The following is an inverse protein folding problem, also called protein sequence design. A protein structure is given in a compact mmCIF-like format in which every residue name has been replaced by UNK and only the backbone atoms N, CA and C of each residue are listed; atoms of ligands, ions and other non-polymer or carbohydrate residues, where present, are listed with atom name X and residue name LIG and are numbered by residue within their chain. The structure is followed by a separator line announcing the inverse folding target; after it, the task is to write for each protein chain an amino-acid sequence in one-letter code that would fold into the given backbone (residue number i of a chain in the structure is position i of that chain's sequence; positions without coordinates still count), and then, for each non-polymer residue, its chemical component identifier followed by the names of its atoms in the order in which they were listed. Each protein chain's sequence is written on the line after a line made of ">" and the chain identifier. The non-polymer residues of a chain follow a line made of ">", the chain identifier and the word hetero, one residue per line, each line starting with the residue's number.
data_IF_783254248001
#
_entry.id   IF_783254248001
#
_cell.length_a   1.000
_cell.length_b   1.000
_cell.length_c   1.000
_cell.angle_alpha   90.00
_cell.angle_beta   90.00
_cell.angle_gamma   90.00
#
_symmetry.space_group_name_H-M   'P 1'
#
loop_
_entity.id
_entity.type
_entity.pdbx_description
1 polymer ?
#
# COMPACT_ATOMS: atom_id res chain seq x y z
N UNK A 1 5.94 6.23 3.21
CA UNK A 1 4.98 6.47 1.75
C UNK A 1 3.38 6.93 2.29
N UNK A 2 3.03 8.37 1.44
CA UNK A 2 1.74 8.98 1.86
C UNK A 2 0.78 8.83 0.94
N UNK A 3 0.27 8.09 0.05
CA UNK A 3 -0.70 7.70 -0.56
C UNK A 3 -0.62 9.11 -1.34
N UNK A 4 -0.42 9.85 -1.42
CA UNK A 4 -0.77 11.51 -2.09
C UNK A 4 -0.57 11.24 -3.56
N UNK A 5 -2.08 11.31 -4.03
CA UNK A 5 -2.24 11.40 -5.58
C UNK A 5 -2.21 12.83 -5.90
N UNK A 6 -1.29 13.00 -7.11
CA UNK A 6 -0.91 13.91 -8.35
C UNK A 6 -1.20 14.01 -9.36
N UNK A 7 -1.92 14.74 -10.14
CA UNK A 7 -1.49 15.02 -11.56
C UNK A 7 -0.62 15.56 -12.27
N UNK A 8 0.18 14.97 -13.47
CA UNK A 8 1.29 15.12 -13.67
C UNK A 8 1.64 16.55 -14.22
N UNK A 9 2.85 17.15 -15.01
CA UNK A 9 3.43 18.17 -15.36
C UNK A 9 3.20 19.52 -14.21
N UNK A 10 3.45 19.18 -12.68
CA UNK A 10 3.55 20.38 -11.49
C UNK A 10 4.64 19.91 -11.14
N UNK A 11 5.54 21.28 -10.67
CA UNK A 11 6.48 20.89 -9.01
C UNK A 11 6.08 20.69 -8.34
N UNK A 12 6.39 20.28 -7.12
CA UNK A 12 5.89 20.20 -6.27
C UNK A 12 7.23 20.46 -5.04
N UNK A 13 6.77 21.64 -4.33
CA UNK A 13 7.44 21.82 -3.19
C UNK A 13 7.02 21.20 -2.04
N UNK A 14 7.50 20.53 -1.21
CA UNK A 14 6.95 19.78 -0.20
C UNK A 14 8.23 19.23 0.94
N UNK A 15 7.97 19.80 2.51
CA UNK A 15 8.94 19.44 3.70
C UNK A 15 8.67 17.89 3.76
N UNK A 16 9.70 17.51 4.19
CA UNK A 16 10.12 16.12 4.64
C UNK A 16 10.77 16.22 6.38
N UNK A 17 10.54 14.95 6.98
CA UNK A 17 11.41 14.50 8.25
C UNK A 17 12.42 13.96 7.70
N UNK A 18 13.19 14.40 8.84
CA UNK A 18 14.58 13.92 8.26
C UNK A 18 14.87 12.56 7.72
N UNK A 19 13.87 11.57 8.29
CA UNK A 19 13.76 10.00 7.73
C UNK A 19 12.73 9.63 7.30
N UNK A 20 11.97 10.81 6.10
CA UNK A 20 11.09 10.34 5.26
C UNK A 20 12.28 10.46 4.16
N UNK A 21 12.15 9.96 2.90
CA UNK A 21 12.61 9.94 1.39
C UNK A 21 11.36 10.14 0.38
N UNK A 22 11.40 10.95 -0.02
CA UNK A 22 10.09 11.76 -1.27
C UNK A 22 10.67 10.13 -2.03
N UNK A 23 9.49 9.20 -2.38
CA UNK A 23 9.46 8.50 -3.42
C UNK A 23 7.98 8.34 -3.94
N UNK A 24 7.91 8.41 -5.42
CA UNK A 24 6.79 8.62 -6.22
C UNK A 24 6.76 7.58 -7.47
N UNK A 25 4.86 7.11 -7.66
CA UNK A 25 5.27 5.99 -8.09
C UNK A 25 4.15 6.23 -9.24
N UNK A 26 4.28 6.01 -10.39
CA UNK A 26 3.09 6.00 -11.50
C UNK A 26 2.19 5.39 -11.07
N UNK A 27 0.91 6.03 -11.42
CA UNK A 27 -0.08 5.54 -11.40
C UNK A 27 0.03 4.13 -13.12
N UNK A 28 -0.40 3.17 -12.46
CA UNK A 28 -0.50 1.80 -13.72
C UNK A 28 0.84 1.11 -13.57
N UNK A 29 2.05 1.50 -12.56
CA UNK A 29 2.84 0.69 -11.88
C UNK A 29 2.39 -0.38 -11.50
N UNK A 30 3.35 -1.21 -11.89
CA UNK A 30 3.27 -2.78 -10.86
C UNK A 30 5.13 -3.27 -10.14
N UNK A 31 4.89 -2.75 -9.11
CA UNK A 31 6.46 -3.55 -8.00
C UNK A 31 6.42 -4.77 -7.80
N UNK A 32 7.35 -5.25 -8.60
CA UNK A 32 7.38 -6.62 -7.71
C UNK A 32 8.62 -6.27 -6.66
N UNK A 33 8.24 -7.22 -5.65
CA UNK A 33 8.68 -6.88 -4.44
C UNK A 33 8.71 -8.81 -3.70
N UNK A 34 9.36 -8.79 -2.84
CA UNK A 34 9.86 -10.21 -1.80
C UNK A 34 9.59 -9.47 -0.33
N UNK A 35 9.03 -10.81 0.07
CA UNK A 35 9.26 -10.99 1.87
C UNK A 35 10.76 -10.41 2.56
N UNK A 36 10.72 -9.53 3.21
CA UNK A 36 11.86 -8.86 4.51
C UNK A 36 12.73 -10.27 4.48
N UNK A 37 13.71 -10.40 3.75
CA UNK A 37 15.11 -11.83 3.82
C UNK A 37 16.15 -10.66 4.60
N UNK A 38 17.18 -11.24 5.34
CA UNK A 38 18.08 -10.92 5.82
C UNK A 38 19.55 -11.11 4.78
N UNK A 39 18.90 -12.35 4.29
CA UNK A 39 20.06 -12.51 2.97
C UNK A 39 19.76 -13.08 1.19
N UNK A 40 19.96 -12.62 0.53
CA UNK A 40 19.32 -12.57 -1.44
C UNK A 40 19.68 -14.26 -1.36
N UNK A 41 20.61 -14.97 -0.62
CA UNK A 41 21.44 -16.24 -0.84
C UNK A 41 20.04 -17.30 -0.42
N UNK A 42 19.27 -16.98 0.79
CA UNK A 42 18.22 -17.95 1.50
C UNK A 42 17.33 -18.45 0.42
N UNK A 43 17.86 -19.08 -0.04
CA UNK A 43 16.66 -19.78 -1.13
C UNK A 43 15.48 -21.18 -0.21
N UNK A 44 14.48 -21.23 -0.64
CA UNK A 44 13.82 -20.68 -1.83
C UNK A 44 13.38 -19.22 -1.27
N UNK A 45 13.27 -18.23 -2.33
CA UNK A 45 13.15 -17.09 -2.55
C UNK A 45 11.25 -16.86 -3.15
N UNK A 46 10.41 -18.05 -2.72
CA UNK A 46 9.06 -18.61 -3.07
C UNK A 46 7.80 -17.57 -3.05
N UNK A 47 8.17 -16.51 -2.54
CA UNK A 47 6.97 -15.45 -2.58
C UNK A 47 7.31 -14.14 -3.53
N UNK A 48 6.20 -13.75 -4.36
CA UNK A 48 6.27 -12.50 -5.21
C UNK A 48 5.00 -11.78 -5.00
N UNK A 49 5.21 -10.54 -4.51
CA UNK A 49 4.85 -9.58 -3.81
C UNK A 49 4.31 -8.51 -5.09
N UNK A 50 3.19 -8.00 -5.55
CA UNK A 50 3.20 -7.34 -6.65
C UNK A 50 2.27 -6.25 -5.74
N UNK A 51 3.03 -4.95 -5.56
CA UNK A 51 2.70 -3.38 -5.54
C UNK A 51 1.97 -2.92 -7.04
N UNK A 52 0.54 -3.00 -6.79
CA UNK A 52 0.13 -2.76 -7.62
C UNK A 52 -0.77 -0.89 -7.45
N UNK A 53 -0.43 -0.14 -8.27
CA UNK A 53 -0.93 1.22 -7.86
C UNK A 53 -1.83 1.69 -9.38
N UNK A 54 -3.35 1.27 -8.84
CA UNK A 54 -4.35 1.25 -9.97
C UNK A 54 -4.13 3.28 -10.25
N UNK A 55 -5.20 3.15 -11.23
CA UNK A 55 -5.13 4.39 -11.79
C UNK A 55 -5.06 4.34 -12.96
N UNK A 56 -4.28 4.06 -14.33
CA UNK A 56 -4.09 3.60 -15.43
C UNK A 56 -3.85 2.15 -15.49
N UNK A 57 -4.20 1.40 -16.38
CA UNK A 57 -3.96 0.35 -17.31
C UNK A 57 -2.08 0.03 -16.84
N UNK A 58 -2.04 -1.41 -16.20
CA UNK A 58 -0.57 -1.46 -16.65
C UNK A 58 0.08 -2.26 -16.36
N UNK A 59 1.86 -3.02 -16.95
CA UNK A 59 2.13 -3.96 -17.41
C UNK A 59 3.48 -3.93 -16.64
N UNK A 60 4.41 -5.16 -16.56
CA UNK A 60 5.55 -5.06 -16.20
C UNK A 60 6.01 -6.82 -16.53
N UNK A 61 7.37 -7.25 -17.15
CA UNK A 61 8.31 -8.04 -17.41
C UNK A 61 8.88 -8.25 -16.33
N UNK A 62 8.84 -9.08 -15.07
CA UNK A 62 9.13 -9.87 -14.22
C UNK A 62 10.92 -10.92 -15.02
N UNK A 63 12.24 -10.11 -14.75
CA UNK A 63 13.64 -11.08 -15.12
C UNK A 63 13.87 -11.69 -14.21
N UNK A 64 14.00 -12.76 -14.07
CA UNK A 64 14.80 -14.26 -13.18
C UNK A 64 16.13 -14.85 -13.86
N UNK A 65 17.06 -14.76 -12.89
CA UNK A 65 18.10 -16.12 -13.28
C UNK A 65 18.53 -16.74 -12.43
N UNK A 66 19.64 -17.30 -12.78
CA UNK A 66 20.37 -18.20 -11.14
C UNK A 66 21.18 -17.03 -10.26
N UNK A 67 21.34 -15.88 -10.72
CA UNK A 67 22.16 -15.00 -9.87
C UNK A 67 23.06 -15.30 -8.73
N UNK A 68 23.91 -16.34 -9.71
CA UNK A 68 25.31 -16.54 -9.27
C UNK A 68 26.15 -17.26 -10.03
N UNK A 69 25.59 -17.16 -11.49
CA UNK A 69 26.54 -17.76 -12.57
C UNK A 69 26.75 -16.28 -13.66
N UNK A 70 27.24 -16.74 -14.81
CA UNK A 70 27.26 -16.23 -15.84
C UNK A 70 26.66 -16.30 -16.55
N UNK A 71 25.59 -17.21 -16.95
CA UNK A 71 24.48 -17.80 -17.49
C UNK A 71 23.56 -16.96 -18.02
N UNK A 72 23.52 -16.03 -17.44
CA UNK A 72 22.38 -14.97 -17.81
C UNK A 72 22.25 -14.40 -18.66
N UNK A 73 23.33 -14.67 -19.78
CA UNK A 73 23.68 -14.05 -20.99
C UNK A 73 22.23 -15.10 -21.82
N UNK A 74 22.05 -16.35 -21.50
CA UNK A 74 21.27 -17.10 -22.27
C UNK A 74 20.08 -17.86 -21.66
N UNK A 75 20.53 -17.98 -20.12
CA UNK A 75 19.72 -18.78 -19.10
C UNK A 75 18.94 -17.89 -18.23
N UNK A 76 18.05 -17.11 -18.92
CA UNK A 76 17.04 -16.49 -17.38
C UNK A 76 15.42 -16.53 -18.34
N UNK A 77 14.78 -15.94 -17.54
CA UNK A 77 13.46 -16.14 -17.49
C UNK A 77 12.86 -15.34 -17.31
N UNK A 78 11.20 -14.98 -17.60
CA UNK A 78 10.27 -13.68 -18.16
C UNK A 78 9.20 -13.87 -17.67
N UNK A 79 8.63 -13.49 -16.59
CA UNK A 79 7.17 -13.32 -16.03
C UNK A 79 6.25 -12.00 -16.58
N UNK A 80 5.86 -12.19 -17.60
CA UNK A 80 4.99 -11.32 -17.85
C UNK A 80 3.57 -11.11 -17.29
N UNK A 81 3.41 -9.62 -16.45
CA UNK A 81 2.38 -9.25 -15.52
C UNK A 81 1.50 -8.23 -16.02
N UNK A 82 0.27 -8.12 -16.14
CA UNK A 82 -0.36 -7.38 -16.61
C UNK A 82 -1.76 -6.84 -15.65
N UNK A 83 -2.67 -5.60 -15.66
CA UNK A 83 -3.39 -5.36 -15.22
C UNK A 83 -4.11 -4.45 -16.14
N UNK A 84 -5.61 -4.43 -16.16
CA UNK A 84 -6.96 -3.51 -16.68
C UNK A 84 -7.19 -3.28 -15.65
N UNK A 85 -7.82 -2.03 -15.60
CA UNK A 85 -9.19 -1.79 -14.75
C UNK A 85 -10.48 -1.10 -16.07
N UNK A 86 -11.20 -2.10 -15.48
CA UNK A 86 -12.25 -1.62 -15.75
C UNK A 86 -13.50 -0.65 -14.86
N UNK A 87 -14.60 -0.68 -15.69
CA UNK A 87 -15.77 0.25 -14.23
C UNK A 87 -15.77 0.06 -13.44
N UNK A 88 -16.14 -1.49 -12.93
CA UNK A 88 -16.56 -1.87 -11.53
C UNK A 88 -15.56 -3.56 -11.20
N UNK A 89 -14.17 -3.31 -11.96
CA UNK A 89 -13.40 -4.31 -11.77
C UNK A 89 -11.99 -3.99 -12.08
N UNK A 90 -10.67 -4.71 -11.35
CA UNK A 90 -9.50 -4.90 -11.83
C UNK A 90 -9.49 -6.40 -12.02
N UNK A 91 -8.77 -6.44 -13.40
CA UNK A 91 -8.52 -7.31 -14.00
C UNK A 91 -6.63 -7.46 -13.49
N UNK A 92 -6.09 -8.81 -13.28
CA UNK A 92 -4.93 -8.94 -13.68
C UNK A 92 -4.70 -10.36 -13.72
N UNK A 93 -3.31 -10.53 -14.59
CA UNK A 93 -2.56 -11.49 -15.14
C UNK A 93 -2.02 -11.96 -15.10
N UNK A 94 -1.60 -12.73 -14.02
CA UNK A 94 -0.03 -13.48 -14.69
C UNK A 94 0.37 -14.33 -15.64
N UNK A 95 1.02 -14.39 -16.34
CA UNK A 95 1.32 -14.84 -17.73
C UNK A 95 2.16 -16.47 -17.38
N UNK A 96 2.21 -17.35 -17.79
CA UNK A 96 3.23 -18.73 -17.96
C UNK A 96 5.03 -17.82 -18.03
N UNK A 97 5.64 -18.60 -17.38
CA UNK A 97 7.19 -18.24 -17.09
C UNK A 97 7.57 -18.92 -19.09
N UNK A 98 8.65 -17.57 -19.25
CA UNK A 98 9.05 -17.85 -20.88
C UNK A 98 10.86 -17.40 -20.14
N UNK A 99 11.02 -18.53 -20.79
CA UNK A 99 12.71 -19.03 -20.53
C UNK A 99 13.07 -20.03 -19.63
N UNK A 100 14.17 -20.57 -19.30
CA UNK A 100 14.28 -21.45 -17.97
C UNK A 100 15.92 -20.64 -17.32
N UNK A 101 16.40 -21.21 -16.57
CA UNK A 101 17.36 -21.70 -15.72
C UNK A 101 17.33 -22.28 -14.53
N UNK A 102 18.66 -22.75 -14.22
CA UNK A 102 18.55 -23.51 -13.30
C UNK A 102 18.93 -23.37 -11.60
N UNK A 103 17.69 -24.40 -11.35
CA UNK A 103 17.38 -24.08 -10.05
C UNK A 103 15.75 -23.23 -9.72
N UNK A 104 14.94 -23.10 -11.06
CA UNK A 104 13.72 -21.96 -11.03
C UNK A 104 13.02 -22.64 -10.46
N UNK A 105 11.94 -21.85 -10.01
CA UNK A 105 10.83 -22.48 -9.25
C UNK A 105 9.88 -22.87 -10.31
N UNK A 106 9.09 -23.76 -9.97
CA UNK A 106 7.89 -24.44 -11.05
C UNK A 106 7.12 -23.98 -10.33
N UNK A 107 6.56 -23.31 -9.42
CA UNK A 107 5.74 -22.85 -8.33
C UNK A 107 6.32 -22.12 -7.21
N UNK A 108 4.92 -21.17 -7.11
CA UNK A 108 5.64 -19.94 -6.18
C UNK A 108 4.24 -19.32 -5.63
N UNK A 109 4.42 -18.66 -4.34
CA UNK A 109 3.32 -17.72 -3.52
C UNK A 109 3.03 -16.63 -4.51
N UNK A 110 2.19 -15.98 -4.55
CA UNK A 110 1.53 -15.05 -4.85
C UNK A 110 1.39 -13.52 -3.65
N UNK A 111 1.56 -12.23 -3.51
CA UNK A 111 0.28 -11.74 -2.79
C UNK A 111 0.32 -10.82 -3.91
N UNK A 112 -0.88 -9.93 -3.70
CA UNK A 112 -1.06 -8.77 -4.38
C UNK A 112 -1.44 -7.91 -3.29
N UNK A 113 -1.22 -6.32 -3.66
CA UNK A 113 -1.32 -4.99 -2.65
C UNK A 113 -1.73 -4.30 -3.86
N UNK A 114 -3.06 -4.21 -3.54
CA UNK A 114 -3.79 -3.09 -4.52
C UNK A 114 -3.77 -1.65 -3.65
N UNK A 115 -2.96 -0.62 -4.02
CA UNK A 115 -2.52 0.19 -3.28
C UNK A 115 -3.71 1.24 -3.44
N UNK A 116 -3.88 2.08 -2.36
CA UNK A 116 -4.92 3.20 -2.98
C UNK A 116 -6.42 3.08 -3.01
N UNK A 117 -6.69 1.59 -2.71
CA UNK A 117 -7.95 0.82 -2.93
C UNK A 117 -9.21 0.83 -1.42
N UNK A 118 -10.81 0.96 -2.04
CA UNK A 118 -11.41 0.73 -0.85
C UNK A 118 -10.76 -1.20 -1.11
N UNK A 119 -11.92 -1.57 0.21
CA UNK A 119 -11.96 -2.66 0.16
C UNK A 119 -13.14 -2.81 -0.81
N UNK A 120 -12.53 -4.33 -1.67
CA UNK A 120 -13.56 -4.91 -2.76
C UNK A 120 -15.10 -5.44 -2.78
N UNK A 121 -15.69 -5.72 -3.48
CA UNK A 121 -17.05 -6.46 -3.22
C UNK A 121 -16.89 -7.87 -3.05
N UNK A 122 -15.84 -8.46 -3.76
CA UNK A 122 -14.91 -9.53 -4.17
C UNK A 122 -13.87 -9.70 -4.53
N UNK A 123 -13.13 -11.00 -4.85
CA UNK A 123 -11.67 -11.24 -4.78
C UNK A 123 -11.87 -12.59 -5.86
N UNK A 124 -12.02 -13.03 -7.05
CA UNK A 124 -11.69 -14.24 -7.51
C UNK A 124 -10.23 -14.98 -8.10
N UNK A 125 -9.75 -15.81 -8.17
CA UNK A 125 -8.72 -16.18 -8.76
C UNK A 125 -9.27 -17.51 -9.77
N UNK A 126 -8.87 -17.63 -11.51
CA UNK A 126 -9.36 -18.44 -11.76
C UNK A 126 -10.44 -18.71 -11.57
N UNK A 127 -11.68 -18.15 -11.94
CA UNK A 127 -12.85 -17.89 -11.48
C UNK A 127 -13.51 -18.78 -10.34
N UNK A 128 -12.64 -18.87 -8.84
CA UNK A 128 -12.77 -19.39 -8.60
C UNK A 128 -13.10 -18.17 -7.14
N UNK A 129 -13.63 -17.90 -6.22
CA UNK A 129 -13.86 -16.85 -5.62
C UNK A 129 -13.53 -16.81 -3.85
N UNK A 130 -12.01 -16.27 -3.48
CA UNK A 130 -10.89 -16.20 -2.28
C UNK A 130 -11.55 -15.41 -1.42
N UNK A 131 -11.37 -15.42 -0.20
CA UNK A 131 -11.19 -13.94 0.62
C UNK A 131 -9.94 -13.10 0.49
N UNK A 132 -10.44 -11.79 0.50
CA UNK A 132 -9.07 -10.69 0.81
C UNK A 132 -9.20 -10.41 2.51
N UNK A 133 -7.62 -9.63 2.46
CA UNK A 133 -7.41 -8.54 3.65
C UNK A 133 -7.06 -7.51 3.22
N UNK A 134 -7.83 -6.71 4.12
CA UNK A 134 -7.73 -4.75 4.28
C UNK A 134 -6.52 -4.40 5.25
N UNK A 135 -5.31 -4.12 4.51
CA UNK A 135 -4.87 -3.29 5.43
C UNK A 135 -5.38 -1.82 5.63
N UNK A 136 -5.75 -1.31 6.24
CA UNK A 136 -6.25 0.00 6.11
C UNK A 136 -5.25 0.90 6.63
N UNK A 137 -3.97 0.69 6.95
CA UNK A 137 -3.05 1.23 7.81
C UNK A 137 -2.26 1.62 6.34
N UNK A 138 -1.85 0.85 5.54
CA UNK A 138 -1.60 1.46 4.37
C UNK A 138 -2.54 1.39 3.05
N UNK A 139 -3.58 1.74 3.61
CA UNK A 139 -4.63 1.51 2.47
C UNK A 139 -4.99 0.89 1.31
N UNK A 140 -4.78 -0.29 1.66
CA UNK A 140 -4.87 -1.75 0.37
C UNK A 140 -5.29 -2.47 0.32
N UNK A 141 -6.06 -3.32 -0.67
CA UNK A 141 -6.44 -4.96 -0.65
C UNK A 141 -5.21 -5.89 -0.48
N UNK A 142 -5.21 -6.95 -0.07
CA UNK A 142 -4.04 -7.61 -0.45
C UNK A 142 -4.84 -8.76 -0.01
N UNK A 143 -4.11 -10.03 -1.36
CA UNK A 143 -5.19 -10.71 -2.14
C UNK A 143 -4.08 -11.94 -1.55
N UNK A 144 -3.72 -12.55 -0.75
CA UNK A 144 -2.67 -13.57 -0.83
C UNK A 144 -3.31 -15.11 -1.61
N UNK A 145 -2.76 -15.76 -2.90
CA UNK A 145 -3.29 -16.11 -3.58
C UNK A 145 -3.05 -17.59 -3.58
N UNK A 146 -1.97 -17.80 -2.76
CA UNK A 146 -0.84 -18.97 -1.98
C UNK A 146 -0.28 -19.43 -3.24
N UNK A 147 0.26 -20.97 -3.27
CA UNK A 147 1.24 -21.62 -3.77
C UNK A 147 0.92 -21.34 -5.69
N UNK A 148 1.29 -21.17 -6.48
CA UNK A 148 0.75 -21.53 -7.48
C UNK A 148 1.91 -21.84 -8.76
N UNK A 149 1.50 -22.73 -10.18
CA UNK A 149 1.99 -23.15 -11.05
C UNK A 149 2.69 -22.02 -11.58
N UNK A 150 3.81 -21.97 -12.11
CA UNK A 150 4.95 -20.96 -12.96
C UNK A 150 4.40 -21.18 -14.24
N UNK A 151 4.05 -22.50 -14.81
CA UNK A 151 3.68 -22.73 -16.03
C UNK A 151 2.38 -22.54 -16.39
N UNK A 152 1.00 -21.71 -15.42
CA UNK A 152 0.31 -22.12 -16.02
C UNK A 152 0.09 -20.13 -15.80
N UNK A 153 -1.23 -19.86 -16.74
CA UNK A 153 -1.79 -18.65 -16.35
C UNK A 153 -2.35 -18.14 -15.11
N UNK A 154 -2.43 -17.31 -14.47
CA UNK A 154 -2.85 -16.68 -13.14
C UNK A 154 -3.89 -15.56 -13.71
N UNK A 155 -5.62 -15.97 -13.52
CA UNK A 155 -6.33 -14.53 -13.69
C UNK A 155 -7.08 -14.32 -12.24
N UNK A 156 -6.77 -12.94 -11.60
CA UNK A 156 -7.39 -12.34 -10.81
C UNK A 156 -8.33 -11.44 -11.06
N UNK A 157 -9.48 -11.50 -10.82
CA UNK A 157 -10.76 -10.29 -10.42
C UNK A 157 -10.95 -9.83 -9.39
N UNK A 158 -10.76 -8.93 -9.17
CA UNK A 158 -11.24 -7.43 -8.50
C UNK A 158 -12.39 -6.89 -8.48
N UNK A 159 -13.62 -7.15 -7.78
CA UNK A 159 -14.88 -6.34 -8.23
C UNK A 159 -14.70 -5.08 -7.16
N UNK A 160 -14.40 -3.88 -7.68
CA UNK A 160 -13.90 -2.67 -6.91
C UNK A 160 -15.34 -2.78 -6.02
N UNK A 161 -15.96 -1.78 -5.09
CA UNK A 161 -16.04 -1.15 -4.69
C UNK A 161 -16.39 0.01 -5.29
N UNK A 162 -17.78 1.09 -5.25
CA UNK A 162 -18.54 2.16 -5.69
C UNK A 162 -18.09 3.26 -5.27
N UNK A 163 -17.04 3.74 -4.61
CA UNK A 163 -16.68 4.47 -3.84
C UNK A 163 -15.75 5.05 -4.41
N UNK A 164 -15.75 6.57 -4.56
CA UNK A 164 -14.97 7.61 -5.22
C UNK A 164 -13.32 7.50 -4.41
N UNK A 165 -12.63 6.91 -5.19
CA UNK A 165 -10.50 6.49 -4.61
C UNK A 165 -9.95 7.58 -4.47
N UNK A 166 -10.66 8.95 -4.94
CA UNK A 166 -9.71 9.91 -4.86
C UNK A 166 -10.31 10.43 -3.06
N UNK A 167 -10.99 9.74 -2.52
CA UNK A 167 -10.90 10.19 -1.20
C UNK A 167 -10.17 9.84 -0.39
N UNK A 168 -9.47 8.59 -0.88
CA UNK A 168 -8.13 7.89 -0.45
C UNK A 168 -6.67 8.60 -0.53
N UNK A 169 -6.69 10.09 -1.25
CA UNK A 169 -5.53 10.41 -1.58
C UNK A 169 -4.77 11.19 -0.45
N UNK A 170 -4.09 10.50 0.28
CA UNK A 170 -3.49 11.29 1.11
C UNK A 170 -3.49 10.91 2.81
N UNK A 171 -4.63 9.71 2.36
CA UNK A 171 -4.77 9.48 3.84
C UNK A 171 -4.32 8.50 4.81
N UNK A 172 -3.02 7.95 3.69
CA UNK A 172 -2.33 7.35 4.88
C UNK A 172 -1.05 8.33 5.74
N UNK A 173 -0.34 9.06 4.65
CA UNK A 173 0.30 9.81 5.31
C UNK A 173 -0.29 10.93 6.69
N UNK A 174 -1.56 11.25 6.13
CA UNK A 174 -2.62 12.09 7.34
C UNK A 174 -2.71 11.42 8.46
N UNK A 175 -3.19 9.65 8.38
CA UNK A 175 -3.18 8.67 9.77
C UNK A 175 -1.75 8.81 10.33
N UNK A 176 -0.66 8.56 9.21
CA UNK A 176 0.93 8.47 9.97
C UNK A 176 1.02 9.20 10.60
N UNK A 177 1.19 10.50 10.02
CA UNK A 177 1.48 12.14 10.67
C UNK A 177 1.33 11.76 11.96
N UNK A 178 -0.24 11.98 12.08
CA UNK A 178 -0.91 11.93 13.21
C UNK A 178 -0.65 11.38 14.31
N UNK A 179 -0.47 9.98 14.10
CA UNK A 179 0.13 8.81 14.77
C UNK A 179 1.61 9.51 15.38
N UNK A 180 2.56 10.03 14.39
CA UNK A 180 3.61 10.40 14.88
C UNK A 180 3.54 10.74 16.11
N UNK A 181 2.55 11.80 16.11
CA UNK A 181 2.64 13.35 16.79
C UNK A 181 1.85 12.38 18.38
N UNK A 182 0.77 11.42 18.04
CA UNK A 182 0.37 10.55 19.50
C UNK A 182 1.61 10.23 20.05
N UNK A 183 2.54 8.95 19.24
CA UNK A 183 3.58 8.90 20.28
C UNK A 183 4.29 9.75 20.58
N UNK A 184 4.84 10.79 19.88
CA UNK A 184 5.50 11.87 21.01
C UNK A 184 4.78 12.62 22.35
N UNK A 185 3.71 12.46 22.21
CA UNK A 185 2.80 13.16 23.15
C UNK A 185 3.06 11.63 24.25
N UNK A 186 2.46 10.90 24.06
CA UNK A 186 2.65 9.31 24.72
C UNK A 186 3.72 9.21 25.14
N UNK A 187 5.01 9.57 24.58
CA UNK A 187 6.45 9.21 25.51
C UNK A 187 6.90 10.46 26.14
N UNK A 188 6.27 11.45 26.35
CA UNK A 188 7.07 12.51 27.56
C UNK A 188 6.40 11.74 28.83
N UNK A 189 7.79 12.83 29.49
CA UNK A 189 7.63 12.08 31.04
C UNK A 189 6.61 11.99 31.58
N UNK A 190 6.02 13.16 31.34
CA UNK A 190 4.29 13.27 31.85
C UNK A 190 3.36 13.20 30.85
N UNK A 191 3.14 11.50 30.36
CA UNK A 191 2.25 11.63 29.21
C UNK A 191 0.62 12.38 29.54
N UNK A 192 0.51 12.88 28.28
CA UNK A 192 -1.16 13.17 28.36
C UNK A 192 -2.22 12.85 27.38
N UNK A 193 -2.97 12.35 28.09
CA UNK A 193 -4.40 11.54 27.58
C UNK A 193 -5.25 12.09 27.25
N UNK A 194 -5.12 13.00 27.31
CA UNK A 194 -6.31 13.80 27.42
C UNK A 194 -7.18 13.77 25.89
N UNK A 195 -7.09 13.35 25.04
CA UNK A 195 -7.13 13.13 23.46
C UNK A 195 -7.48 12.10 22.77
N UNK A 196 -8.68 11.62 23.57
CA UNK A 196 -9.84 10.62 22.76
C UNK A 196 -9.29 10.58 21.40
N UNK A 197 -10.05 11.48 20.64
CA UNK A 197 -10.39 12.20 19.27
C UNK A 197 -9.09 11.82 18.80
N UNK A 198 -7.56 12.60 19.08
CA UNK A 198 -6.62 12.51 18.12
C UNK A 198 -6.21 11.19 18.46
N UNK A 199 -6.60 10.36 18.91
CA UNK A 199 -5.77 8.71 19.13
C UNK A 199 -6.86 8.27 18.24
N UNK A 200 -8.51 8.55 18.61
CA UNK A 200 -8.95 7.63 17.42
C UNK A 200 -8.86 7.63 16.18
N UNK A 201 -8.81 9.18 15.46
CA UNK A 201 -8.21 9.62 14.26
C UNK A 201 -7.11 9.21 13.96
N UNK A 202 -5.95 8.89 14.47
CA UNK A 202 -4.89 8.76 14.51
C UNK A 202 -5.01 7.04 14.39
N UNK A 203 -6.09 6.14 14.53
CA UNK A 203 -6.13 5.05 14.29
C UNK A 203 -7.13 4.66 13.30
N UNK A 204 -7.43 5.24 12.52
CA UNK A 204 -8.51 4.65 11.63
C UNK A 204 -8.31 3.95 10.65
N UNK A 205 -6.74 4.24 10.35
CA UNK A 205 -6.33 2.58 9.41
C UNK A 205 -6.60 1.75 10.38
N UNK A 206 -6.10 1.01 11.59
CA UNK A 206 -6.20 0.42 12.15
C UNK A 206 -8.14 -0.42 12.48
N UNK A 207 -8.84 0.82 12.65
CA UNK A 207 -10.47 0.62 13.09
C UNK A 207 -10.50 -0.21 11.21
N UNK A 208 -10.07 0.56 10.47
CA UNK A 208 -10.80 -0.36 8.69
C UNK A 208 -9.94 -1.64 8.61
N UNK A 209 -8.52 -1.67 9.35
CA UNK A 209 -8.33 -3.22 9.01
C UNK A 209 -9.17 -4.42 10.18
N UNK A 210 -9.66 -3.84 10.47
CA UNK A 210 -10.21 -4.68 12.04
C UNK A 210 -11.75 -5.01 11.48
N UNK A 211 -12.17 -3.85 10.79
CA UNK A 211 -13.55 -4.17 10.46
C UNK A 211 -13.91 -3.41 8.95
N UNK A 212 -13.16 -4.11 7.82
CA UNK A 212 -13.11 -3.39 6.63
C UNK A 212 -14.66 -2.46 5.41
N UNK A 213 -15.19 -3.33 6.80
CA UNK A 213 -17.22 -2.50 6.19
C UNK A 213 -17.25 -1.65 6.65
N UNK A 214 -16.84 -0.77 7.46
CA UNK A 214 -16.60 0.39 8.11
C UNK A 214 -15.84 1.13 7.04
N UNK A 215 -15.07 1.05 6.15
CA UNK A 215 -13.95 1.39 5.58
C UNK A 215 -14.55 2.90 5.26
N UNK A 216 -15.88 2.99 3.97
CA UNK A 216 -16.44 3.97 3.29
C UNK A 216 -16.85 4.98 4.77
N UNK A 217 -17.08 4.54 6.01
CA UNK A 217 -17.53 5.51 6.57
C UNK A 217 -16.45 6.28 7.33
N UNK A 218 -15.67 5.44 8.06
CA UNK A 218 -14.51 6.14 8.20
C UNK A 218 -13.87 6.82 7.66
N UNK A 219 -13.49 6.81 6.40
CA UNK A 219 -13.20 7.74 5.21
C UNK A 219 -13.72 9.09 4.94
N UNK A 220 -15.27 8.68 4.72
CA UNK A 220 -16.10 9.89 4.57
C UNK A 220 -15.89 11.16 5.76
N UNK A 221 -15.60 10.48 6.67
CA UNK A 221 -15.30 11.60 8.10
C UNK A 221 -14.52 11.77 8.49
N UNK A 222 -12.87 11.38 8.07
CA UNK A 222 -12.02 11.07 8.22
C UNK A 222 -11.57 13.02 7.72
N UNK A 223 -11.95 13.40 7.06
CA UNK A 223 -11.25 14.92 6.61
C UNK A 223 -11.90 16.30 8.02
N UNK A 224 -13.36 15.30 8.34
CA UNK A 224 -13.81 16.34 9.59
C UNK A 224 -13.07 15.93 10.83
N UNK A 225 -13.17 14.64 10.89
CA UNK A 225 -12.18 14.32 12.20
C UNK A 225 -10.69 14.46 12.32
N UNK A 226 -9.87 14.99 11.40
CA UNK A 226 -8.65 15.54 11.03
C UNK A 226 -8.95 16.55 11.70
N UNK A 227 -9.24 17.52 11.21
CA UNK A 227 -9.55 19.24 11.87
C UNK A 227 -9.69 19.06 13.04
N UNK A 228 -10.70 18.70 13.30
CA UNK A 228 -10.93 18.64 14.74
C UNK A 228 -9.50 18.20 15.55
N UNK A 229 -9.27 17.20 15.10
CA UNK A 229 -7.61 16.94 15.27
C UNK A 229 -6.84 18.02 15.94
N UNK A 230 -7.01 18.77 14.80
CA UNK A 230 -5.51 20.38 14.62
C UNK A 230 -5.76 21.15 15.08
N UNK A 231 -7.27 21.60 15.60
CA UNK A 231 -7.88 22.34 16.31
C UNK A 231 -7.76 21.71 18.04
N UNK A 232 -7.52 20.94 18.17
CA UNK A 232 -7.39 20.67 19.53
C UNK A 232 -5.79 20.52 19.92
N UNK A 233 -5.39 20.17 18.75
CA UNK A 233 -3.55 20.49 19.05
C UNK A 233 -3.41 22.09 19.17
N UNK A 234 -3.91 22.49 18.52
CA UNK A 234 -3.76 24.11 18.13
C UNK A 234 -3.89 24.90 19.89
N UNK A 235 -4.99 24.40 20.12
CA UNK A 235 -5.78 24.79 21.45
C UNK A 235 -4.92 24.74 22.77
N UNK A 236 -3.88 23.93 22.67
CA UNK A 236 -2.73 23.69 23.99
C UNK A 236 -1.11 24.06 23.24
N UNK A 237 -0.96 24.62 22.01
CA UNK A 237 0.21 24.64 21.83
C UNK A 237 0.75 25.92 22.54
N UNK A 238 -0.32 26.85 23.19
CA UNK A 238 0.36 28.08 24.36
C UNK A 238 0.58 27.04 25.72
N UNK A 239 -0.02 26.25 26.22
CA UNK A 239 0.60 25.41 27.43
C UNK A 239 2.02 24.40 26.97
N UNK A 240 1.35 24.20 25.45
CA UNK A 240 3.02 23.35 25.22
C UNK A 240 3.45 23.76 23.39
N UNK A 241 4.65 24.43 24.11
CA UNK A 241 4.79 25.01 22.69
C UNK A 241 6.14 23.87 21.84
N UNK A 242 6.31 22.75 22.62
CA UNK A 242 7.33 22.07 21.79
C UNK A 242 5.97 21.14 20.66
N UNK A 243 4.52 21.12 20.60
CA UNK A 243 3.90 20.73 19.65
C UNK A 243 4.10 21.46 18.65
N UNK A 244 4.23 23.10 18.78
CA UNK A 244 3.92 23.64 17.67
C UNK A 244 4.91 23.26 16.12
N UNK A 245 5.92 22.46 16.03
CA UNK A 245 6.46 22.00 15.08
C UNK A 245 5.96 21.02 14.62
N UNK A 246 4.91 20.28 15.35
CA UNK A 246 4.61 19.09 14.75
C UNK A 246 2.54 19.99 14.24
N UNK A 247 2.16 20.84 15.23
CA UNK A 247 0.66 21.25 14.24
C UNK A 247 1.29 21.39 12.77
N UNK A 248 2.40 22.57 12.71
CA UNK A 248 2.87 22.80 11.16
C UNK A 248 3.10 22.23 10.08
N UNK A 249 4.01 20.90 10.59
CA UNK A 249 3.67 19.63 9.98
C UNK A 249 2.61 18.65 9.88
N UNK A 250 1.42 18.82 10.25
CA UNK A 250 0.11 18.29 10.16
C UNK A 250 -0.14 19.01 8.90
N UNK A 251 -0.54 20.23 9.23
CA UNK A 251 -0.95 20.81 8.49
C UNK A 251 -0.86 21.08 7.07
N UNK A 252 0.11 20.60 6.98
CA UNK A 252 1.28 20.65 5.85
C UNK A 252 -0.05 19.13 4.70
N UNK A 253 -0.76 19.88 3.51
CA UNK A 253 -1.45 19.30 2.86
C UNK A 253 -1.03 18.10 1.54
#
# INVERSE_FOLDING_TARGET
>A
ETGKEFEGNITIERPFALDEIPVYVKAGSIIPTMPKINRIDEKPLDTMILDIYPGDNGSISVYEDAGNDQKYKNEFAFTDINFVKKDSSIEINIMPIKGKFDGMLSSRNYQIRLINTFPPQSVSVNDREINFDYDGREVATIINIGKQSTSEKINIIVKQSNEDTAKLSGLKGKMKHLHRFVDFVGRSPQPRYEFESIISTSLTGTKMTYNPADAVDLVNNFETEYDNALEQIKSKTAKYPDWLPYLEWLQLR
#
